data_IF_399701951102
#
_entry.id   IF_399701951102
#
_cell.length_a   1.000
_cell.length_b   1.000
_cell.length_c   1.000
_cell.angle_alpha   90.00
_cell.angle_beta   90.00
_cell.angle_gamma   90.00
#
_symmetry.space_group_name_H-M   'P 1'
#
loop_
_entity.id
_entity.type
_entity.pdbx_description
1 polymer ?
#
# COMPACT_ATOMS: atom_id res chain seq x y z
N UNK A 1 -19.88 12.55 39.18
CA UNK A 1 -19.39 10.93 38.46
C UNK A 1 -20.08 11.26 37.03
N UNK A 2 -19.38 11.73 36.25
CA UNK A 2 -19.92 11.70 34.74
C UNK A 2 -20.06 10.96 34.27
N UNK A 3 -21.00 9.87 33.54
CA UNK A 3 -21.04 9.00 32.81
C UNK A 3 -20.01 8.57 32.22
N UNK A 4 -19.37 7.62 32.08
CA UNK A 4 -18.38 6.71 30.95
C UNK A 4 -18.95 7.18 29.36
N UNK A 5 -18.80 8.39 28.56
CA UNK A 5 -18.69 8.33 27.24
C UNK A 5 -18.17 6.92 26.61
N UNK A 6 -19.57 6.48 25.76
CA UNK A 6 -19.42 5.44 25.22
C UNK A 6 -18.30 5.21 23.98
N UNK A 7 -17.15 4.55 23.71
CA UNK A 7 -15.89 4.46 23.15
C UNK A 7 -16.59 5.12 21.46
N UNK A 8 -16.35 6.21 21.16
CA UNK A 8 -16.68 5.74 19.32
C UNK A 8 -15.93 5.06 18.55
N UNK A 9 -16.20 4.13 17.87
CA UNK A 9 -15.31 3.60 16.90
C UNK A 9 -15.47 4.33 15.96
N UNK A 10 -13.86 3.74 14.90
CA UNK A 10 -13.58 4.21 13.76
C UNK A 10 -12.94 3.31 13.51
N UNK A 11 -13.75 3.28 11.68
CA UNK A 11 -13.06 2.58 11.26
C UNK A 11 -12.64 2.93 9.40
N UNK A 12 -11.69 2.85 9.32
CA UNK A 12 -10.31 3.29 8.29
C UNK A 12 -10.88 2.31 6.57
N UNK A 13 -11.18 2.30 5.82
CA UNK A 13 -11.26 1.49 4.53
C UNK A 13 -10.38 1.86 3.27
N UNK A 14 -9.66 0.56 3.18
CA UNK A 14 -8.92 1.17 1.88
C UNK A 14 -9.61 0.41 0.40
N UNK A 15 -10.28 1.29 -0.65
CA UNK A 15 -10.67 0.47 -1.29
C UNK A 15 -10.99 0.48 -2.44
N UNK A 16 -9.83 1.35 -2.88
CA UNK A 16 -9.00 1.04 -4.37
C UNK A 16 -8.00 2.42 -4.42
N UNK A 17 -7.23 2.33 -5.65
CA UNK A 17 -6.18 3.08 -5.83
C UNK A 17 -6.69 4.89 -5.79
N UNK A 18 -7.41 5.43 -5.87
CA UNK A 18 -8.11 7.09 -6.11
C UNK A 18 -9.37 7.19 -6.15
N UNK A 19 -10.22 8.31 -5.55
CA UNK A 19 -11.20 8.24 -5.29
C UNK A 19 -11.35 9.83 -5.85
N UNK A 20 -12.15 9.72 -6.96
CA UNK A 20 -12.42 11.32 -7.66
C UNK A 20 -13.36 11.70 -6.36
N UNK A 21 -12.81 12.99 -6.48
CA UNK A 21 -13.46 14.01 -4.96
C UNK A 21 -14.44 14.88 -6.08
N UNK A 22 -14.02 15.01 -6.87
CA UNK A 22 -14.92 16.17 -8.45
C UNK A 22 -16.31 16.13 -8.48
N UNK A 23 -17.26 14.84 -8.24
CA UNK A 23 -18.42 14.58 -8.42
C UNK A 23 -19.02 14.36 -6.63
N UNK A 24 -18.50 14.06 -5.67
CA UNK A 24 -18.73 14.23 -4.44
C UNK A 24 -18.82 15.45 -3.89
N UNK A 25 -17.77 16.66 -4.10
CA UNK A 25 -18.12 17.87 -3.50
C UNK A 25 -19.05 19.18 -3.84
N UNK A 26 -20.02 18.14 -4.74
CA UNK A 26 -21.52 18.87 -4.81
C UNK A 26 -22.75 18.97 -3.37
N UNK A 27 -22.18 17.81 -2.21
CA UNK A 27 -23.15 18.31 -1.12
C UNK A 27 -22.36 18.71 -0.29
N UNK A 28 -23.22 18.21 1.33
CA UNK A 28 -22.70 19.20 2.58
C UNK A 28 -21.27 19.10 2.48
N UNK A 29 -20.22 19.86 2.10
CA UNK A 29 -18.90 19.62 2.56
C UNK A 29 -18.64 20.58 3.60
N UNK A 30 -18.00 19.92 4.75
CA UNK A 30 -17.85 20.26 6.20
C UNK A 30 -16.11 21.19 6.05
N UNK A 31 -15.28 20.76 5.12
CA UNK A 31 -13.80 21.08 4.92
C UNK A 31 -13.25 20.53 3.93
N UNK A 32 -12.01 20.87 2.96
CA UNK A 32 -11.25 20.91 2.01
C UNK A 32 -10.10 20.10 2.71
N UNK A 33 -9.85 19.02 2.91
CA UNK A 33 -8.89 18.39 3.16
C UNK A 33 -8.79 17.58 4.59
N UNK A 34 -9.51 15.96 4.56
CA UNK A 34 -9.72 15.39 3.64
C UNK A 34 -11.08 15.98 3.14
N UNK A 35 -12.14 15.70 2.25
CA UNK A 35 -13.19 15.42 2.14
C UNK A 35 -14.21 15.35 3.21
N UNK A 36 -14.70 16.43 4.14
CA UNK A 36 -15.31 15.44 5.43
C UNK A 36 -16.54 15.60 5.12
N UNK A 37 -17.71 14.82 5.34
CA UNK A 37 -19.36 15.20 5.69
C UNK A 37 -19.63 14.31 7.10
N UNK A 38 -20.77 15.01 7.43
CA UNK A 38 -21.80 14.84 8.32
C UNK A 38 -22.55 13.59 7.53
N UNK A 39 -22.88 12.78 8.86
CA UNK A 39 -23.87 11.71 8.26
C UNK A 39 -24.79 11.67 9.78
N UNK A 40 -26.06 11.60 9.28
CA UNK A 40 -27.07 11.72 10.27
C UNK A 40 -26.52 12.29 11.41
N UNK A 41 -26.67 12.54 12.84
CA UNK A 41 -26.26 13.44 13.92
C UNK A 41 -25.27 13.62 14.14
N UNK A 42 -24.63 12.79 14.49
CA UNK A 42 -23.14 12.27 14.94
C UNK A 42 -22.03 11.98 14.54
N UNK A 43 -22.07 11.14 13.20
CA UNK A 43 -21.36 10.65 12.51
C UNK A 43 -20.62 11.19 11.61
N UNK A 44 -19.17 10.89 11.08
CA UNK A 44 -18.47 11.61 9.97
C UNK A 44 -17.99 10.92 9.13
N UNK A 45 -17.83 11.20 7.59
CA UNK A 45 -17.24 10.41 6.72
C UNK A 45 -16.14 11.37 6.40
N UNK A 46 -14.75 10.81 6.43
CA UNK A 46 -13.94 11.13 5.80
C UNK A 46 -12.88 10.85 4.29
N UNK A 47 -12.98 11.34 3.21
CA UNK A 47 -12.67 10.41 2.31
C UNK A 47 -11.49 11.45 1.30
N UNK A 48 -10.52 10.32 1.53
CA UNK A 48 -9.06 10.65 1.14
C UNK A 48 -8.98 10.36 -0.70
N UNK A 49 -8.34 11.27 -1.54
CA UNK A 49 -8.03 11.22 -2.56
C UNK A 49 -7.45 10.03 -3.19
N UNK A 50 -6.36 9.37 -2.16
CA UNK A 50 -5.41 8.69 -1.97
C UNK A 50 -6.05 7.33 -2.10
N UNK A 51 -7.60 6.85 -1.87
CA UNK A 51 -8.36 5.38 -2.12
C UNK A 51 -8.88 5.19 -0.62
N UNK A 52 -8.81 6.21 0.77
CA UNK A 52 -9.17 5.78 1.71
C UNK A 52 -10.22 6.64 2.47
N UNK A 53 -11.23 5.73 3.26
CA UNK A 53 -12.23 6.04 3.51
C UNK A 53 -12.46 6.36 5.18
N UNK A 54 -12.47 7.23 6.19
CA UNK A 54 -12.59 7.09 7.16
C UNK A 54 -14.11 7.33 7.80
N UNK A 55 -14.67 6.23 8.60
CA UNK A 55 -16.22 6.57 9.47
C UNK A 55 -15.98 6.50 10.26
N UNK A 56 -16.44 7.66 11.72
CA UNK A 56 -16.19 7.42 12.85
C UNK A 56 -18.06 7.75 13.52
N UNK A 57 -18.51 6.41 14.06
CA UNK A 57 -19.67 6.28 14.71
C UNK A 57 -21.09 5.69 13.75
N UNK A 58 -20.55 5.24 12.91
CA UNK A 58 -21.37 5.26 11.57
C UNK A 58 -22.01 3.31 12.09
N UNK A 59 -22.90 2.78 11.44
CA UNK A 59 -23.22 1.59 11.62
C UNK A 59 -22.46 0.87 10.69
N UNK A 60 -22.39 -0.74 10.60
CA UNK A 60 -22.03 -1.45 9.40
C UNK A 60 -22.81 -1.51 8.11
N UNK A 61 -24.01 -1.21 8.26
CA UNK A 61 -24.92 -0.74 7.34
C UNK A 61 -24.84 0.47 6.36
N UNK A 62 -24.37 1.64 7.17
CA UNK A 62 -23.70 2.91 6.73
C UNK A 62 -22.61 2.94 6.51
N UNK A 63 -21.91 2.07 6.91
CA UNK A 63 -20.42 2.33 6.05
C UNK A 63 -20.62 1.65 4.62
N UNK A 64 -21.41 0.30 4.40
CA UNK A 64 -21.47 0.09 3.81
C UNK A 64 -22.43 0.66 2.42
N UNK A 65 -22.68 1.30 2.75
CA UNK A 65 -23.98 2.43 2.17
C UNK A 65 -23.30 3.46 1.19
N UNK A 66 -22.28 4.04 1.99
CA UNK A 66 -21.07 4.86 2.06
C UNK A 66 -20.28 4.73 0.72
N UNK A 67 -19.53 3.74 1.06
CA UNK A 67 -18.80 2.60 0.10
C UNK A 67 -19.17 1.90 -1.18
N UNK A 68 -20.33 1.52 -1.03
CA UNK A 68 -21.13 1.41 -2.44
C UNK A 68 -21.62 2.58 -3.00
N UNK A 69 -21.64 3.73 -2.73
CA UNK A 69 -21.88 5.15 -3.37
C UNK A 69 -20.98 5.74 -4.00
N UNK A 70 -19.71 5.31 -3.20
CA UNK A 70 -18.51 5.51 -3.91
C UNK A 70 -18.12 5.00 -5.15
N UNK A 71 -18.65 3.57 -5.47
CA UNK A 71 -18.07 2.58 -6.44
C UNK A 71 -17.65 3.17 -7.62
N UNK A 72 -18.46 4.33 -8.44
CA UNK A 72 -18.22 4.96 -9.96
C UNK A 72 -17.17 6.23 -9.77
N UNK A 73 -16.61 6.39 -8.58
CA UNK A 73 -15.87 7.65 -8.29
C UNK A 73 -14.29 6.99 -7.89
N UNK A 74 -14.28 5.74 -7.74
CA UNK A 74 -13.21 4.64 -7.01
C UNK A 74 -12.08 4.14 -8.25
N UNK A 75 -11.19 4.50 -8.71
CA UNK A 75 -10.39 3.49 -9.42
C UNK A 75 -9.41 2.67 -8.66
N UNK A 76 -9.05 1.83 -9.44
CA UNK A 76 -8.66 0.63 -9.43
C UNK A 76 -9.25 -0.06 -8.11
N UNK A 77 -10.64 -0.08 -7.96
CA UNK A 77 -11.21 -0.88 -7.04
C UNK A 77 -10.81 -1.77 -6.20
N UNK A 78 -10.12 -2.24 -5.05
CA UNK A 78 -10.04 -3.57 -4.72
C UNK A 78 -11.17 -4.32 -4.33
N UNK A 79 -11.09 -5.87 -4.81
CA UNK A 79 -11.96 -7.21 -4.40
C UNK A 79 -12.22 -7.41 -3.32
N UNK A 80 -11.19 -7.31 -1.78
CA UNK A 80 -11.48 -6.98 -0.79
C UNK A 80 -10.62 -5.67 -0.43
N UNK A 81 -11.05 -4.74 0.19
CA UNK A 81 -10.82 -3.64 0.52
C UNK A 81 -9.98 -4.11 2.35
N UNK A 82 -8.82 -3.31 2.45
CA UNK A 82 -8.47 -3.29 3.73
C UNK A 82 -9.60 -2.22 5.01
N UNK A 83 -9.26 -3.06 5.80
CA UNK A 83 -10.04 -2.47 6.98
C UNK A 83 -9.66 -2.59 8.14
N UNK A 84 -9.17 -1.04 8.56
CA UNK A 84 -8.74 -1.34 10.07
C UNK A 84 -9.57 -0.05 10.80
N UNK A 85 -9.55 -0.98 12.11
CA UNK A 85 -10.63 -0.14 13.18
C UNK A 85 -9.93 0.57 14.62
N UNK A 86 -10.44 1.39 15.21
CA UNK A 86 -9.89 1.75 16.58
C UNK A 86 -11.01 2.11 17.29
N UNK A 87 -11.01 2.36 18.67
CA UNK A 87 -11.51 3.31 19.34
C UNK A 87 -11.39 4.59 20.10
N UNK A 88 -12.22 5.74 19.98
CA UNK A 88 -12.12 6.83 20.83
C UNK A 88 -12.51 7.23 22.11
N UNK A 89 -11.57 7.69 22.97
CA UNK A 89 -12.10 7.83 23.98
C UNK A 89 -12.10 9.21 24.66
N UNK A 90 -13.01 9.96 24.55
CA UNK A 90 -12.73 11.44 25.56
C UNK A 90 -12.68 11.65 26.39
N UNK A 91 -11.22 12.48 26.97
CA UNK A 91 -11.20 12.60 28.08
C UNK A 91 -10.34 14.06 27.84
N UNK A 92 -11.37 15.21 28.46
CA UNK A 92 -11.24 16.68 28.13
C UNK A 92 -10.28 16.93 29.51
N UNK A 93 -9.78 15.97 30.51
CA UNK A 93 -8.90 16.44 31.73
C UNK A 93 -7.33 15.03 31.34
N UNK A 94 -7.58 14.35 29.97
CA UNK A 94 -6.27 13.49 30.33
C UNK A 94 -5.16 14.23 28.79
N UNK A 95 -3.79 13.94 28.85
CA UNK A 95 -3.03 13.76 28.10
C UNK A 95 -3.34 13.21 26.82
N UNK A 96 -3.76 13.81 25.28
CA UNK A 96 -4.30 12.80 24.16
C UNK A 96 -2.91 11.88 23.74
N UNK A 97 -3.40 10.45 24.22
CA UNK A 97 -2.54 9.53 23.44
C UNK A 97 -3.57 7.96 23.34
N UNK A 98 -2.94 6.60 23.01
CA UNK A 98 -2.98 5.49 23.17
C UNK A 98 -3.05 5.21 24.58
N UNK A 99 -3.95 4.73 25.16
CA UNK A 99 -4.18 4.00 26.21
C UNK A 99 -3.62 2.23 26.31
N UNK A 100 -3.70 1.87 27.31
CA UNK A 100 -3.33 0.60 27.84
C UNK A 100 -3.61 -0.28 26.72
N UNK A 101 -4.87 -0.29 26.70
CA UNK A 101 -6.06 -1.04 25.80
C UNK A 101 -5.99 -0.38 24.28
N UNK A 102 -5.13 0.52 23.83
CA UNK A 102 -4.77 0.34 22.62
C UNK A 102 -5.66 1.43 22.23
N UNK A 103 -6.90 2.27 22.42
CA UNK A 103 -7.78 3.06 22.29
C UNK A 103 -7.36 4.41 22.38
N UNK A 104 -7.59 5.69 21.35
CA UNK A 104 -6.96 6.51 20.67
C UNK A 104 -7.73 7.59 22.20
N UNK A 105 -7.07 8.25 23.22
CA UNK A 105 -7.61 9.67 23.99
C UNK A 105 -7.27 10.59 23.35
N UNK A 106 -8.70 11.41 23.35
CA UNK A 106 -8.75 13.11 22.58
C UNK A 106 -9.42 13.75 24.12
N UNK A 107 -8.57 14.82 23.59
CA UNK A 107 -9.61 15.84 24.58
C UNK A 107 -10.43 16.62 24.57
N UNK A 108 -11.24 16.37 22.94
CA UNK A 108 -12.80 16.18 22.45
C UNK A 108 -12.96 15.40 20.99
N UNK A 109 -14.07 15.94 20.47
CA UNK A 109 -14.53 15.47 19.32
C UNK A 109 -14.34 16.60 18.36
N UNK A 110 -13.43 17.46 18.22
CA UNK A 110 -13.74 18.98 17.09
C UNK A 110 -12.71 18.23 15.90
N UNK A 111 -13.83 18.90 15.07
CA UNK A 111 -13.68 18.25 13.46
C UNK A 111 -12.28 17.99 13.36
N UNK A 112 -11.19 19.28 13.67
CA UNK A 112 -9.81 18.87 13.31
C UNK A 112 -8.81 17.66 14.16
N UNK A 113 -9.13 17.60 15.55
CA UNK A 113 -8.76 16.26 16.16
C UNK A 113 -8.97 14.95 15.38
N UNK A 114 -10.20 14.64 15.04
CA UNK A 114 -11.01 13.67 13.94
C UNK A 114 -10.00 13.51 12.98
N UNK A 115 -9.66 14.18 12.45
CA UNK A 115 -9.32 14.76 11.11
C UNK A 115 -7.28 14.22 11.25
N UNK A 116 -6.96 14.46 12.49
CA UNK A 116 -5.92 14.44 12.43
C UNK A 116 -5.93 12.63 12.58
N UNK A 117 -6.61 12.03 13.24
CA UNK A 117 -7.01 10.76 13.55
C UNK A 117 -7.26 9.91 12.72
N UNK A 118 -8.00 10.46 11.52
CA UNK A 118 -8.50 10.07 10.13
C UNK A 118 -7.29 10.33 9.31
N UNK A 119 -6.44 11.17 9.16
CA UNK A 119 -4.96 10.90 8.37
C UNK A 119 -4.06 9.91 9.29
N UNK A 120 -4.03 9.49 10.45
CA UNK A 120 -3.13 8.75 10.98
C UNK A 120 -3.42 7.20 10.69
N UNK A 121 -5.08 7.16 11.02
CA UNK A 121 -5.46 5.61 10.52
C UNK A 121 -5.54 5.41 8.84
N UNK A 122 -5.65 6.46 7.91
CA UNK A 122 -6.04 6.26 6.56
C UNK A 122 -4.79 5.97 5.84
N UNK A 123 -3.76 6.32 6.84
CA UNK A 123 -2.14 6.18 6.08
C UNK A 123 -2.32 4.44 6.94
N UNK A 124 -1.77 4.37 8.27
CA UNK A 124 -1.84 3.06 8.75
C UNK A 124 -2.54 1.78 7.74
N UNK A 125 -3.68 2.25 7.50
CA UNK A 125 -4.71 1.47 6.77
C UNK A 125 -3.96 1.17 5.29
N UNK A 126 -3.59 2.05 4.70
CA UNK A 126 -2.49 1.85 3.60
C UNK A 126 -1.37 1.21 3.77
N UNK A 127 -0.56 1.18 4.57
CA UNK A 127 0.88 0.62 4.81
C UNK A 127 0.32 -0.74 5.08
N UNK A 128 -0.68 -1.29 6.11
CA UNK A 128 -1.00 -2.72 6.45
C UNK A 128 -1.37 -3.63 4.89
N UNK A 129 -2.50 -2.67 3.80
CA UNK A 129 -2.76 -3.26 2.38
C UNK A 129 -1.35 -3.72 2.37
N UNK A 130 -0.18 -2.60 2.12
CA UNK A 130 0.79 -2.59 0.81
C UNK A 130 2.18 -3.62 1.69
N UNK A 131 2.40 -3.76 2.98
CA UNK A 131 2.75 -4.98 3.85
C UNK A 131 2.33 -5.93 3.78
N UNK A 132 0.53 -6.23 3.81
CA UNK A 132 0.70 -8.02 3.08
C UNK A 132 0.88 -7.86 1.52
N UNK A 133 0.17 -7.42 1.16
CA UNK A 133 0.53 -7.43 -0.72
C UNK A 133 2.20 -7.74 -0.83
N UNK A 134 3.11 -7.21 -0.43
CA UNK A 134 4.90 -7.58 -0.43
C UNK A 134 4.90 -8.87 0.26
N UNK A 135 4.50 -8.78 1.00
CA UNK A 135 5.07 -10.16 2.38
C UNK A 135 4.58 -11.55 1.14
N UNK A 136 3.36 -11.02 0.80
CA UNK A 136 2.86 -12.37 -0.32
C UNK A 136 3.99 -12.37 -1.84
N UNK A 137 4.68 -11.51 -2.23
CA UNK A 137 5.45 -11.66 -2.68
C UNK A 137 6.79 -12.26 -2.68
N UNK A 138 6.99 -11.88 -1.29
CA UNK A 138 8.41 -12.57 -0.38
C UNK A 138 7.77 -14.01 -0.48
N UNK A 139 6.72 -14.25 0.19
CA UNK A 139 6.41 -15.48 0.34
C UNK A 139 7.26 -16.42 -0.80
N UNK A 140 6.45 -16.24 -2.17
CA UNK A 140 6.11 -16.40 -3.02
C UNK A 140 8.01 -16.94 -3.50
N UNK A 141 8.90 -15.34 -3.53
CA UNK A 141 9.99 -15.77 -3.76
C UNK A 141 11.22 -16.45 -3.08
N UNK A 142 11.16 -16.77 -1.90
CA UNK A 142 11.16 -17.51 -0.86
C UNK A 142 11.13 -19.39 -1.38
N UNK A 143 9.61 -19.42 -1.28
CA UNK A 143 9.17 -20.84 -2.02
C UNK A 143 10.07 -21.23 -3.28
N UNK A 144 10.25 -20.32 -3.68
CA UNK A 144 10.82 -20.50 -5.48
C UNK A 144 12.38 -20.27 -5.17
N UNK A 145 13.37 -20.21 -4.55
CA UNK A 145 14.55 -19.73 -3.64
C UNK A 145 14.86 -21.32 -3.47
N UNK A 146 13.65 -21.78 -2.41
CA UNK A 146 14.25 -23.10 -1.94
C UNK A 146 13.64 -24.35 -2.78
N UNK A 147 13.05 -24.22 -3.58
CA UNK A 147 13.07 -24.87 -4.61
C UNK A 147 14.12 -25.23 -5.81
N UNK A 148 14.78 -24.10 -5.85
CA UNK A 148 15.60 -24.32 -6.52
C UNK A 148 17.03 -24.85 -5.35
N UNK A 149 17.15 -24.42 -4.54
CA UNK A 149 17.80 -24.91 -3.61
C UNK A 149 18.18 -26.21 -3.14
N UNK A 150 17.02 -27.07 -3.50
CA UNK A 150 16.62 -28.61 -3.99
C UNK A 150 16.79 -29.37 -5.89
N UNK A 151 17.47 -28.67 -6.18
CA UNK A 151 17.96 -28.57 -7.69
C UNK A 151 16.38 -28.88 -8.49
N UNK A 152 15.18 -28.78 -8.38
CA UNK A 152 14.08 -28.78 -9.12
C UNK A 152 14.46 -27.84 -10.09
N UNK A 153 14.42 -28.70 -11.56
CA UNK A 153 14.39 -27.48 -12.69
C UNK A 153 13.63 -26.92 -13.24
N UNK A 154 14.06 -25.55 -13.50
CA UNK A 154 13.08 -24.30 -13.74
C UNK A 154 12.34 -24.01 -15.21
N UNK A 155 11.79 -25.25 -15.07
CA UNK A 155 10.75 -25.21 -16.52
C UNK A 155 9.71 -24.31 -15.99
N UNK A 156 9.47 -22.94 -16.13
CA UNK A 156 8.48 -21.98 -15.86
C UNK A 156 8.96 -21.13 -14.83
N UNK A 157 9.63 -20.95 -14.63
CA UNK A 157 9.80 -20.34 -13.06
C UNK A 157 10.35 -18.70 -13.82
N UNK A 158 11.03 -18.52 -14.76
CA UNK A 158 11.25 -17.53 -15.83
C UNK A 158 10.15 -16.32 -15.52
N UNK A 159 8.86 -16.93 -16.19
CA UNK A 159 7.84 -15.95 -16.43
C UNK A 159 6.98 -15.79 -14.84
N UNK A 160 6.88 -16.94 -14.12
CA UNK A 160 6.73 -16.70 -13.32
C UNK A 160 7.48 -15.35 -12.12
N UNK A 161 8.96 -15.68 -12.26
CA UNK A 161 10.01 -14.58 -11.32
C UNK A 161 9.27 -13.11 -11.44
N UNK A 162 9.63 -13.51 -13.38
CA UNK A 162 9.28 -11.68 -13.84
C UNK A 162 7.94 -11.23 -13.35
N UNK A 163 6.66 -12.29 -13.46
CA UNK A 163 5.53 -11.58 -13.25
C UNK A 163 5.59 -11.20 -11.44
N UNK A 164 5.84 -11.92 -10.18
CA UNK A 164 6.11 -11.64 -8.72
C UNK A 164 6.89 -9.89 -9.06
N UNK A 165 7.98 -10.28 -9.79
CA UNK A 165 8.95 -8.54 -9.72
C UNK A 165 7.98 -7.58 -10.59
N UNK A 166 7.02 -7.96 -11.17
CA UNK A 166 6.50 -6.92 -11.70
C UNK A 166 5.20 -6.46 -11.11
N UNK A 167 4.85 -7.41 -10.37
CA UNK A 167 3.50 -7.16 -9.11
C UNK A 167 4.44 -6.44 -8.15
N UNK A 168 5.27 -6.58 -7.56
CA UNK A 168 6.59 -5.90 -6.81
C UNK A 168 6.48 -4.16 -7.31
N UNK A 169 7.07 -3.98 -8.21
CA UNK A 169 7.58 -3.01 -9.02
C UNK A 169 6.30 -1.88 -9.38
N UNK A 170 5.16 -2.64 -9.51
CA UNK A 170 3.72 -2.00 -9.52
C UNK A 170 3.08 -1.68 -8.01
N UNK A 171 3.38 -2.28 -7.32
CA UNK A 171 3.04 -1.56 -5.72
C UNK A 171 3.99 -0.85 -5.53
N UNK A 172 5.42 -1.16 -5.49
CA UNK A 172 6.27 0.54 -5.66
C UNK A 172 5.55 1.48 -6.52
N UNK A 173 5.52 1.65 -7.55
CA UNK A 173 5.01 2.76 -8.54
C UNK A 173 3.63 3.62 -7.71
N UNK A 174 2.58 2.49 -7.05
CA UNK A 174 1.59 2.48 -6.41
C UNK A 174 1.45 3.53 -4.99
N UNK A 175 2.96 3.08 -4.44
CA UNK A 175 3.55 3.62 -3.42
C UNK A 175 4.02 4.70 -3.18
N UNK A 176 5.07 4.83 -4.31
CA UNK A 176 5.96 5.98 -4.21
C UNK A 176 5.23 7.37 -4.85
N UNK A 177 4.36 6.95 -5.81
CA UNK A 177 2.96 8.10 -6.63
C UNK A 177 1.82 8.97 -6.15
N UNK A 178 2.22 8.74 -4.73
CA UNK A 178 1.15 9.16 -4.00
C UNK A 178 1.69 10.80 -2.75
N UNK A 179 1.92 11.35 -3.12
CA UNK A 179 2.46 12.21 -2.41
C UNK A 179 1.53 12.90 -1.15
N UNK A 180 0.41 12.61 -0.78
CA UNK A 180 -0.70 12.82 0.21
C UNK A 180 -0.70 12.13 1.19
N UNK A 181 0.27 10.86 1.04
CA UNK A 181 0.30 9.69 2.17
C UNK A 181 1.83 9.88 3.06
N UNK A 182 2.16 10.75 2.39
CA UNK A 182 3.99 10.97 3.04
C UNK A 182 4.07 12.00 3.52
N UNK A 183 3.17 12.97 3.24
CA UNK A 183 3.43 14.48 3.61
C UNK A 183 2.79 14.50 4.94
N UNK A 184 2.56 15.63 5.97
CA UNK A 184 2.17 16.01 6.69
C UNK A 184 0.71 16.33 6.64
N UNK A 185 -0.16 16.30 7.43
CA UNK A 185 -1.72 16.70 7.00
C UNK A 185 -1.83 18.71 6.91
N UNK A 186 -2.68 19.18 5.82
CA UNK A 186 -2.24 20.49 5.98
C UNK A 186 -2.63 21.09 7.31
N UNK A 187 -3.97 20.45 7.81
CA UNK A 187 -4.26 21.14 9.34
C UNK A 187 -3.78 21.38 10.28
N UNK A 188 -2.56 20.54 10.40
CA UNK A 188 -1.34 20.50 11.48
C UNK A 188 -0.32 21.79 11.16
N UNK A 189 -0.35 22.43 10.10
CA UNK A 189 0.94 23.33 9.43
C UNK A 189 0.46 24.86 10.48
N UNK A 190 -1.37 24.94 10.82
CA UNK A 190 -1.23 26.07 11.63
C UNK A 190 -1.55 26.01 12.95
N UNK A 191 -1.75 24.51 13.41
CA UNK A 191 -2.03 24.33 14.54
C UNK A 191 -1.46 23.48 15.30
N UNK A 192 -0.70 24.12 16.48
CA UNK A 192 0.60 23.50 17.14
C UNK A 192 0.18 22.72 18.19
N UNK A 193 -1.18 22.24 18.46
CA UNK A 193 -1.84 21.37 19.23
C UNK A 193 -1.52 20.27 18.48
N UNK A 194 -2.31 20.40 16.96
CA UNK A 194 -3.10 19.11 16.46
C UNK A 194 -1.80 18.76 15.58
N UNK A 195 -0.53 19.27 15.37
CA UNK A 195 1.02 18.38 14.78
C UNK A 195 1.34 18.17 16.10
N UNK A 196 1.35 18.14 17.21
CA UNK A 196 1.94 17.75 18.22
C UNK A 196 0.72 15.87 18.38
N UNK A 197 -0.10 16.04 18.25
CA UNK A 197 -1.42 15.11 18.60
C UNK A 197 -1.10 14.22 17.02
N UNK A 198 -0.83 14.52 16.13
CA UNK A 198 -0.46 13.95 14.88
C UNK A 198 1.09 13.27 15.49
N UNK A 199 1.97 13.82 15.60
CA UNK A 199 3.24 13.19 16.11
C UNK A 199 3.26 11.81 16.87
N UNK A 200 2.42 12.08 17.57
CA UNK A 200 2.12 11.10 19.05
C UNK A 200 1.15 10.04 18.46
N UNK A 201 0.10 10.18 17.92
CA UNK A 201 -0.45 9.40 17.33
C UNK A 201 0.37 8.48 15.98
N UNK A 202 1.36 9.07 15.40
CA UNK A 202 1.64 8.55 13.98
C UNK A 202 3.11 7.86 14.61
N UNK A 203 3.55 8.20 15.78
CA UNK A 203 4.84 7.48 16.37
C UNK A 203 4.20 6.49 17.24
N UNK A 204 2.78 6.04 17.87
CA UNK A 204 2.40 5.04 18.26
C UNK A 204 1.75 4.23 17.60
N UNK A 205 1.76 4.15 16.14
CA UNK A 205 1.21 3.55 14.86
C UNK A 205 2.34 3.31 14.20
N UNK A 206 3.54 3.50 14.71
CA UNK A 206 5.13 3.46 13.78
C UNK A 206 4.61 3.63 11.85
N UNK A 207 4.55 4.41 12.08
CA UNK A 207 3.87 4.76 10.70
C UNK A 207 5.39 5.24 9.61
N UNK A 208 5.86 6.00 10.62
CA UNK A 208 7.26 6.32 9.90
C UNK A 208 8.33 4.97 9.74
N UNK A 209 8.34 3.86 10.73
CA UNK A 209 9.09 2.54 11.01
C UNK A 209 8.88 1.81 9.80
N UNK A 210 7.53 1.28 9.86
CA UNK A 210 6.61 0.57 8.93
C UNK A 210 6.73 1.37 7.58
N UNK A 211 6.72 2.42 6.75
CA UNK A 211 7.02 3.31 5.70
C UNK A 211 8.47 2.35 4.99
N UNK A 212 9.50 2.92 6.39
CA UNK A 212 10.66 2.56 5.59
C UNK A 212 11.26 0.83 5.88
N UNK A 213 10.63 -0.05 6.68
CA UNK A 213 10.53 -1.62 6.43
C UNK A 213 10.27 -1.68 5.30
N UNK A 214 8.98 -1.36 5.02
CA UNK A 214 8.18 -1.61 3.35
C UNK A 214 9.18 -1.24 2.27
N UNK A 215 9.81 -0.23 2.06
CA UNK A 215 10.26 0.66 1.06
C UNK A 215 11.49 -0.43 0.88
N UNK A 216 12.32 -0.46 2.30
CA UNK A 216 13.56 -1.79 2.14
C UNK A 216 13.01 -3.09 1.74
N UNK A 217 12.12 -3.30 2.14
CA UNK A 217 11.72 -4.63 2.08
C UNK A 217 11.04 -4.79 -0.21
N UNK A 218 10.73 -3.82 -0.74
CA UNK A 218 10.67 -3.71 -2.03
C UNK A 218 11.82 -3.36 -2.70
N UNK A 219 12.85 -2.17 -1.74
CA UNK A 219 14.02 -2.29 -2.61
C UNK A 219 14.83 -3.86 -2.70
N UNK A 220 14.90 -4.26 -2.23
CA UNK A 220 15.47 -5.84 -2.15
C UNK A 220 14.64 -6.65 -2.82
N UNK A 221 13.47 -6.75 -3.10
CA UNK A 221 12.61 -7.08 -4.30
C UNK A 221 13.58 -6.72 -5.86
N UNK A 222 13.16 -5.46 -6.03
CA UNK A 222 14.00 -4.55 -6.87
C UNK A 222 15.62 -5.11 -7.20
N UNK A 223 16.38 -5.52 -6.26
CA UNK A 223 17.70 -5.60 -6.65
C UNK A 223 17.76 -7.33 -7.06
N UNK A 224 17.06 -8.09 -6.04
CA UNK A 224 16.64 -9.54 -6.54
C UNK A 224 16.18 -9.65 -7.88
N UNK A 225 15.38 -8.97 -8.60
CA UNK A 225 14.85 -9.13 -9.52
C UNK A 225 15.91 -8.69 -10.68
N UNK A 226 16.22 -7.37 -10.70
CA UNK A 226 17.42 -7.31 -11.94
C UNK A 226 18.92 -7.91 -11.63
N UNK A 227 19.36 -8.49 -10.23
CA UNK A 227 20.38 -9.49 -10.51
C UNK A 227 19.44 -11.02 -10.63
N UNK A 228 18.57 -11.50 -11.31
CA UNK A 228 17.96 -12.68 -11.81
C UNK A 228 17.94 -12.60 -13.15
N UNK A 229 17.53 -11.15 -13.96
CA UNK A 229 17.25 -10.47 -15.20
C UNK A 229 18.53 -10.62 -15.58
N UNK A 230 19.70 -10.27 -14.93
CA UNK A 230 20.82 -10.38 -15.66
C UNK A 230 21.60 -11.63 -15.92
N UNK A 231 21.37 -12.72 -14.84
CA UNK A 231 21.96 -13.83 -14.46
C UNK A 231 20.89 -15.08 -15.76
N UNK A 232 19.90 -13.85 -16.16
CA UNK A 232 19.03 -14.79 -17.43
C UNK A 232 19.68 -14.56 -18.93
N UNK A 233 20.02 -13.38 -18.73
CA UNK A 233 19.92 -12.45 -19.99
C UNK A 233 21.40 -13.34 -20.38
N UNK A 234 22.37 -13.25 -19.42
CA UNK A 234 23.59 -14.11 -19.67
C UNK A 234 23.80 -15.69 -20.38
N UNK A 235 22.52 -16.00 -20.07
CA UNK A 235 22.72 -17.69 -20.75
C UNK A 235 22.09 -17.58 -22.37
N UNK A 236 21.74 -16.46 -22.78
CA UNK A 236 21.74 -16.21 -24.24
C UNK A 236 22.68 -15.97 -24.62
N UNK A 237 23.49 -15.38 -24.45
CA UNK A 237 24.61 -15.37 -25.15
C UNK A 237 25.45 -16.34 -25.65
N UNK A 238 25.55 -17.58 -24.64
CA UNK A 238 26.15 -19.20 -24.53
C UNK A 238 25.42 -19.79 -26.08
N UNK A 239 24.24 -19.39 -26.75
CA UNK A 239 23.40 -19.67 -28.12
C UNK A 239 24.06 -19.04 -28.86
N UNK A 240 24.28 -17.62 -29.57
CA UNK A 240 25.26 -17.16 -30.34
C UNK A 240 26.70 -17.78 -29.78
N UNK A 241 27.20 -17.87 -29.53
CA UNK A 241 28.54 -18.55 -29.75
C UNK A 241 28.64 -19.98 -30.46
N UNK A 242 27.33 -20.86 -29.75
CA UNK A 242 27.37 -22.10 -30.74
C UNK A 242 26.93 -21.94 -31.84
N UNK A 243 26.46 -20.86 -32.04
CA UNK A 243 25.72 -20.29 -33.57
C UNK A 243 26.95 -20.49 -34.46
N UNK A 244 28.12 -19.05 -33.98
CA UNK A 244 28.93 -19.35 -34.72
C UNK A 244 29.78 -20.18 -35.17
N UNK A 245 30.01 -21.48 -34.14
CA UNK A 245 31.16 -22.89 -33.58
C UNK A 245 30.46 -23.55 -34.50
N UNK A 246 28.76 -23.79 -34.67
CA UNK A 246 28.23 -24.17 -35.93
C UNK A 246 28.80 -23.95 -37.55
N UNK A 247 28.61 -22.45 -36.94
CA UNK A 247 29.16 -21.50 -38.58
C UNK A 247 30.24 -22.21 -39.12
N UNK A 248 31.25 -21.95 -38.26
CA UNK A 248 32.61 -22.51 -38.49
C UNK A 248 32.81 -23.73 -39.34
N UNK A 249 32.38 -24.18 -38.20
CA UNK A 249 32.39 -26.02 -38.84
C UNK A 249 31.50 -26.68 -39.72
N UNK A 250 30.36 -25.94 -40.21
CA UNK A 250 30.00 -26.36 -41.31
C UNK A 250 30.70 -25.54 -42.64
N UNK A 251 31.54 -24.73 -42.42
CA UNK A 251 32.57 -23.70 -43.67
C UNK A 251 33.44 -24.61 -43.73
N UNK A 252 34.11 -25.39 -42.95
CA UNK A 252 35.27 -26.18 -42.84
C UNK A 252 34.65 -27.84 -43.50
N UNK A 253 34.12 -27.66 -43.30
CA UNK A 253 33.07 -29.50 -43.80
C UNK A 253 33.26 -28.95 -45.37
N UNK A 254 31.98 -27.92 -45.80
CA UNK A 254 32.31 -27.41 -46.97
C UNK A 254 33.01 -27.37 -47.69
N UNK A 255 34.20 -26.83 -47.62
CA UNK A 255 35.38 -26.05 -47.91
C UNK A 255 36.64 -28.01 -47.97
N UNK A 256 36.63 -28.98 -47.35
CA UNK A 256 37.13 -30.19 -47.49
C UNK A 256 36.59 -31.28 -48.44
N UNK A 257 34.77 -30.79 -48.67
CA UNK A 257 33.84 -31.51 -49.25
C UNK A 257 34.63 -31.13 -50.99
N UNK A 258 34.51 -29.53 -51.19
CA UNK A 258 34.85 -29.70 -52.19
C UNK A 258 36.45 -30.02 -52.66
N UNK A 259 37.46 -29.59 -51.65
CA UNK A 259 38.79 -30.41 -52.30
C UNK A 259 38.67 -31.65 -53.01
N UNK A 260 37.58 -32.54 -51.84
CA UNK A 260 37.81 -34.37 -51.82
C UNK A 260 36.97 -34.25 -53.36
N UNK A 261 36.35 -33.27 -54.13
CA UNK A 261 35.35 -33.81 -54.96
C UNK A 261 36.02 -33.28 -56.21
N UNK A 262 37.25 -32.58 -56.08
CA UNK A 262 38.01 -31.36 -57.46
C UNK A 262 39.16 -32.38 -57.06
#
# INVERSE_FOLDING_TARGET
MSEPMQPLTVRAWFIGSRIDLRELSRGSTVALGPLTMLIGQHGYSMIFRFGVVVMFGLSEAEEKEIINGLKDSVHNRYDQPECESAEITIDASASERLDTDGRIKLRDASVGRLQVVAHVLAKSCVLSYYENSVGQVFDRIERLAERLCRGESPHGDKKEILGEIGNALLIQARTVGRVEITEKPEIVWDDMELDRLYERIATEYELRDRDVALARKLDLISRTAETYIDLVNHRQGLRVEWYIVVLIVLEIVLSLWQILLH
#
